data_IF_419820494722
#
_entry.id   IF_419820494722
#
_cell.length_a   1.000
_cell.length_b   1.000
_cell.length_c   1.000
_cell.angle_alpha   90.00
_cell.angle_beta   90.00
_cell.angle_gamma   90.00
#
_symmetry.space_group_name_H-M   'P 1'
#
loop_
_entity.id
_entity.type
_entity.pdbx_description
1 polymer ?
#
# COMPACT_ATOMS: atom_id res chain seq x y z
N UNK A 1 -6.48 -48.38 -51.48
CA UNK A 1 -5.90 -46.64 -51.31
C UNK A 1 -7.11 -46.14 -50.88
N UNK A 2 -6.73 -45.13 -49.71
CA UNK A 2 -5.70 -45.71 -48.66
C UNK A 2 -6.50 -44.61 -47.36
N UNK A 3 -6.83 -44.75 -46.33
CA UNK A 3 -5.28 -45.48 -45.15
C UNK A 3 -5.31 -43.48 -44.64
N UNK A 4 -5.56 -42.56 -43.75
CA UNK A 4 -4.85 -42.42 -42.81
C UNK A 4 -5.68 -41.66 -42.01
N UNK A 5 -6.28 -41.85 -40.70
CA UNK A 5 -6.00 -41.27 -39.51
C UNK A 5 -4.37 -40.78 -38.96
N UNK A 6 -4.53 -39.38 -38.75
CA UNK A 6 -3.26 -39.18 -37.69
C UNK A 6 -3.85 -38.00 -36.84
N UNK A 7 -3.05 -38.10 -35.69
CA UNK A 7 -3.65 -36.79 -34.82
C UNK A 7 -2.48 -35.48 -35.11
N UNK A 8 -3.08 -34.78 -34.33
CA UNK A 8 -2.63 -33.60 -33.89
C UNK A 8 -3.23 -33.21 -32.47
N UNK A 9 -3.41 -33.62 -31.46
CA UNK A 9 -3.28 -33.34 -30.44
C UNK A 9 -2.24 -31.77 -29.89
N UNK A 10 -2.88 -30.72 -30.58
CA UNK A 10 -2.03 -29.80 -29.50
C UNK A 10 -2.24 -29.77 -27.98
N UNK A 11 -1.36 -30.23 -27.19
CA UNK A 11 -1.25 -30.14 -26.71
C UNK A 11 -0.32 -29.09 -25.88
N UNK A 12 -1.38 -28.42 -25.82
CA UNK A 12 -0.05 -26.62 -25.05
C UNK A 12 0.50 -27.05 -23.84
N UNK A 13 2.01 -27.93 -23.73
CA UNK A 13 3.24 -27.87 -23.25
C UNK A 13 2.75 -26.25 -22.55
N UNK A 14 2.54 -26.31 -21.19
CA UNK A 14 2.76 -25.43 -20.28
C UNK A 14 4.34 -25.83 -20.08
N UNK A 15 5.52 -24.49 -20.61
CA UNK A 15 6.13 -24.20 -20.22
C UNK A 15 6.34 -23.63 -19.13
N UNK A 16 7.01 -24.73 -18.41
CA UNK A 16 7.90 -24.19 -16.43
C UNK A 16 8.71 -23.35 -17.09
N UNK A 17 8.75 -22.27 -17.52
CA UNK A 17 9.79 -21.35 -17.91
C UNK A 17 10.81 -20.70 -17.37
N UNK A 18 12.22 -20.94 -17.85
CA UNK A 18 13.40 -20.34 -16.67
C UNK A 18 13.02 -19.16 -16.82
N UNK A 19 13.21 -18.53 -15.42
CA UNK A 19 12.86 -17.01 -15.58
C UNK A 19 14.23 -16.17 -15.50
N UNK A 20 14.53 -16.33 -16.45
CA UNK A 20 16.38 -15.66 -16.77
C UNK A 20 15.74 -14.11 -15.84
N UNK A 21 16.64 -13.93 -15.14
CA UNK A 21 16.98 -12.43 -14.34
C UNK A 21 18.91 -12.12 -14.70
N UNK A 22 18.25 -10.38 -14.37
CA UNK A 22 19.70 -9.72 -15.00
C UNK A 22 20.22 -10.04 -13.17
N UNK A 23 21.91 -9.85 -13.06
CA UNK A 23 22.46 -9.80 -11.56
C UNK A 23 21.59 -8.39 -10.80
N UNK A 24 21.61 -7.62 -11.25
CA UNK A 24 21.30 -6.33 -10.76
C UNK A 24 19.65 -6.60 -10.49
N UNK A 25 18.64 -7.38 -10.67
CA UNK A 25 17.57 -8.18 -10.33
C UNK A 25 17.66 -8.44 -9.41
N UNK A 26 18.84 -9.68 -9.30
CA UNK A 26 18.77 -10.25 -8.15
C UNK A 26 19.56 -9.61 -7.17
N UNK A 27 20.52 -8.54 -7.20
CA UNK A 27 21.19 -8.01 -6.16
C UNK A 27 20.16 -7.26 -5.55
N UNK A 28 19.03 -6.75 -6.50
CA UNK A 28 18.48 -5.57 -5.58
C UNK A 28 16.86 -6.42 -4.65
N UNK A 29 17.00 -7.85 -5.08
CA UNK A 29 16.28 -8.28 -3.86
C UNK A 29 17.08 -9.21 -2.46
N UNK A 30 18.20 -9.34 -2.93
CA UNK A 30 19.33 -9.30 -1.59
C UNK A 30 19.30 -8.18 -0.90
N UNK A 31 19.59 -6.79 -1.55
CA UNK A 31 19.53 -5.81 -0.81
C UNK A 31 18.99 -5.71 0.94
N UNK A 32 19.09 -5.24 1.56
CA UNK A 32 18.95 -4.82 2.89
C UNK A 32 17.91 -3.82 2.83
N UNK A 33 16.66 -3.81 2.54
CA UNK A 33 15.58 -3.07 2.74
C UNK A 33 15.60 -1.77 4.11
N UNK A 34 14.98 -0.86 4.22
CA UNK A 34 14.71 0.00 5.58
C UNK A 34 13.55 -0.81 5.80
N UNK A 35 13.62 -1.34 6.74
CA UNK A 35 12.83 -2.23 7.79
C UNK A 35 11.72 -1.28 8.08
N UNK A 36 10.14 -1.21 7.96
CA UNK A 36 9.07 -0.79 8.23
C UNK A 36 8.54 -1.79 9.93
N UNK A 37 9.73 -1.74 10.51
CA UNK A 37 9.52 -2.54 11.50
C UNK A 37 9.39 -1.32 12.95
N UNK A 38 8.25 -2.05 13.86
CA UNK A 38 7.69 -0.80 14.70
C UNK A 38 7.00 0.42 14.10
N UNK A 39 6.83 0.67 12.30
CA UNK A 39 6.27 1.72 12.13
C UNK A 39 4.91 1.42 12.14
N UNK A 40 4.94 2.90 12.73
CA UNK A 40 2.98 3.84 13.35
C UNK A 40 2.54 2.62 14.25
N UNK A 41 3.41 2.45 15.46
CA UNK A 41 3.10 1.15 16.27
C UNK A 41 1.23 1.79 16.94
N UNK A 42 1.34 2.81 16.76
CA UNK A 42 -0.41 3.03 17.21
C UNK A 42 -1.82 2.61 16.66
N UNK A 43 -1.00 1.75 15.07
CA UNK A 43 -1.99 0.79 14.71
C UNK A 43 -1.46 0.15 14.22
N UNK A 44 0.01 -0.56 14.31
CA UNK A 44 0.26 -1.89 13.79
C UNK A 44 1.40 -2.67 15.04
N UNK A 45 1.61 -2.09 15.93
CA UNK A 45 2.62 -2.51 17.20
C UNK A 45 3.40 -2.84 17.02
N UNK A 46 3.97 -4.32 16.62
CA UNK A 46 5.47 -4.59 16.32
C UNK A 46 5.87 -3.89 14.78
N UNK A 47 4.16 -3.42 13.92
CA UNK A 47 4.62 -2.66 12.24
C UNK A 47 4.66 -4.05 11.68
N UNK A 48 4.46 -3.77 10.12
CA UNK A 48 3.92 -5.25 9.71
C UNK A 48 5.25 -5.61 8.65
N UNK A 49 4.98 -6.73 8.50
CA UNK A 49 6.14 -7.43 7.84
C UNK A 49 6.48 -7.64 6.52
N UNK A 50 7.28 -7.46 5.92
CA UNK A 50 7.54 -8.28 4.26
C UNK A 50 6.53 -8.93 3.40
N UNK A 51 6.18 -8.90 3.09
CA UNK A 51 5.24 -9.62 2.14
C UNK A 51 3.05 -8.99 2.83
N UNK A 52 3.17 -8.23 3.51
CA UNK A 52 1.82 -8.35 4.54
C UNK A 52 1.41 -7.38 3.29
N UNK A 53 -0.40 -7.40 3.53
CA UNK A 53 -1.06 -5.99 2.88
C UNK A 53 -1.52 -5.85 3.74
N UNK A 54 -1.88 -4.60 3.78
CA UNK A 54 -3.35 -3.54 4.28
C UNK A 54 -4.10 -3.09 3.34
N UNK A 55 -5.63 -3.24 3.94
CA UNK A 55 -6.14 -2.84 3.29
C UNK A 55 -7.42 -1.48 4.06
N UNK A 56 -7.00 -1.01 3.15
CA UNK A 56 -7.91 0.78 4.17
C UNK A 56 -9.13 0.50 3.17
N UNK A 57 -10.26 0.78 3.83
CA UNK A 57 -11.78 1.17 3.76
C UNK A 57 -12.23 2.26 4.39
N UNK A 58 -12.86 3.46 3.15
CA UNK A 58 -13.21 4.37 3.74
C UNK A 58 -13.88 5.07 2.43
N UNK A 59 -15.08 5.82 2.71
CA UNK A 59 -15.66 6.64 1.70
C UNK A 59 -14.87 8.17 1.69
N UNK A 60 -14.04 8.06 0.98
CA UNK A 60 -12.83 9.44 0.23
C UNK A 60 -11.95 9.48 1.93
N UNK A 61 -12.34 9.57 2.74
CA UNK A 61 -11.15 9.95 4.10
C UNK A 61 -9.60 9.49 4.93
N UNK A 62 -9.79 7.85 4.01
CA UNK A 62 -8.57 7.06 3.85
C UNK A 62 -7.23 8.58 3.72
N UNK A 63 -7.30 9.20 2.69
CA UNK A 63 -6.06 9.88 2.23
C UNK A 63 -5.31 10.69 2.88
N UNK A 64 -6.10 11.33 4.78
CA UNK A 64 -5.44 11.27 5.58
C UNK A 64 -4.80 10.85 6.34
N UNK A 65 -5.26 9.68 6.67
CA UNK A 65 -4.37 8.58 7.19
C UNK A 65 -3.11 7.79 5.90
N UNK A 66 -3.35 7.32 5.02
CA UNK A 66 -2.16 7.31 4.13
C UNK A 66 -1.46 8.38 3.95
N UNK A 67 -1.63 9.87 3.86
CA UNK A 67 -1.04 11.02 3.95
C UNK A 67 0.25 10.30 5.35
N UNK A 68 -0.28 10.44 6.48
CA UNK A 68 0.29 10.69 7.50
C UNK A 68 1.57 8.97 7.59
N UNK A 69 0.92 8.53 7.06
CA UNK A 69 1.44 6.80 7.07
C UNK A 69 2.75 6.93 5.83
N UNK A 70 2.71 7.42 4.93
CA UNK A 70 3.30 7.80 3.75
C UNK A 70 4.57 8.66 4.69
N UNK A 71 4.36 9.40 5.14
CA UNK A 71 5.31 10.96 5.82
C UNK A 71 6.10 9.96 6.67
N UNK A 72 5.23 9.51 7.45
CA UNK A 72 6.39 8.40 8.87
C UNK A 72 7.15 7.57 8.05
N UNK A 73 6.87 6.72 6.74
CA UNK A 73 7.74 5.93 6.19
C UNK A 73 9.22 6.55 5.45
N UNK A 74 8.81 7.95 4.78
CA UNK A 74 9.86 8.74 4.41
C UNK A 74 10.42 9.65 5.29
N UNK A 75 10.48 9.46 7.03
CA UNK A 75 10.86 10.25 7.51
C UNK A 75 12.59 9.47 7.80
N UNK A 76 13.83 10.45 8.06
CA UNK A 76 15.39 10.18 8.02
C UNK A 76 15.59 9.38 9.07
N UNK A 77 16.43 8.48 8.48
CA UNK A 77 17.18 7.91 9.65
C UNK A 77 17.83 8.61 11.17
N UNK A 78 18.57 9.67 10.08
CA UNK A 78 19.05 11.13 11.17
C UNK A 78 17.98 11.84 12.26
N UNK A 79 16.80 11.53 12.06
CA UNK A 79 15.34 11.73 12.74
C UNK A 79 14.27 10.23 12.91
N UNK A 80 15.40 9.41 13.30
CA UNK A 80 14.91 8.32 14.26
C UNK A 80 13.57 7.96 12.89
N UNK A 81 13.68 8.07 11.86
CA UNK A 81 12.76 7.52 11.27
C UNK A 81 13.10 6.08 10.27
N UNK A 82 12.16 5.54 9.18
CA UNK A 82 12.45 4.40 8.70
C UNK A 82 13.39 4.61 7.64
N UNK A 83 13.42 6.20 6.65
CA UNK A 83 14.06 6.09 5.95
C UNK A 83 13.63 5.25 4.68
N UNK A 84 12.27 4.82 4.24
CA UNK A 84 11.87 4.09 3.40
C UNK A 84 11.34 4.94 2.11
N UNK A 85 11.51 3.81 0.81
CA UNK A 85 11.77 4.33 -0.46
C UNK A 85 10.06 3.63 -0.54
N UNK A 86 9.49 4.87 -1.37
CA UNK A 86 7.71 4.59 -1.10
C UNK A 86 7.30 4.77 -2.62
N UNK A 87 6.57 3.66 -3.70
CA UNK A 87 5.74 4.44 -4.73
C UNK A 87 4.39 4.00 -4.30
N UNK A 88 4.01 5.16 -5.14
CA UNK A 88 2.74 4.90 -5.24
C UNK A 88 2.18 4.90 -6.70
N UNK A 89 0.74 4.29 -6.59
CA UNK A 89 -0.28 4.20 -7.47
C UNK A 89 -0.95 4.87 -7.88
N UNK A 90 -1.03 6.18 -7.92
CA UNK A 90 -2.20 7.29 -7.86
C UNK A 90 -3.47 7.05 -9.10
N UNK A 91 -4.11 6.59 -8.79
CA UNK A 91 -5.15 6.05 -10.00
C UNK A 91 -6.71 6.60 -10.05
N UNK A 92 -6.99 7.53 -9.37
CA UNK A 92 -7.87 8.44 -8.93
C UNK A 92 -8.09 9.85 -9.14
N UNK A 93 -6.94 10.39 -9.05
CA UNK A 93 -6.41 11.79 -9.20
C UNK A 93 -6.99 12.68 -7.94
N UNK A 94 -7.34 11.62 -6.42
CA UNK A 94 -7.86 12.07 -5.55
C UNK A 94 -6.28 12.24 -4.50
N UNK A 95 -5.09 12.45 -4.95
CA UNK A 95 -4.20 12.17 -4.07
C UNK A 95 -3.55 13.35 -4.05
N UNK A 96 -3.27 13.90 -2.85
CA UNK A 96 -2.77 15.33 -2.39
C UNK A 96 -1.46 15.78 -2.40
N UNK A 97 -0.39 15.31 -3.37
CA UNK A 97 0.94 15.31 -2.93
C UNK A 97 0.97 17.02 -2.27
N UNK A 98 0.85 17.92 -2.46
CA UNK A 98 1.19 19.05 -2.17
C UNK A 98 0.76 18.68 0.11
N UNK A 99 -0.14 18.12 0.22
CA UNK A 99 -0.49 17.61 1.59
C UNK A 99 1.02 16.73 2.32
N UNK A 100 1.16 15.51 1.57
CA UNK A 100 2.85 15.42 1.94
C UNK A 100 3.38 15.78 2.65
N UNK A 101 3.80 17.11 1.11
CA UNK A 101 4.85 17.89 1.47
C UNK A 101 4.85 18.50 2.79
N UNK A 102 3.87 19.01 2.86
CA UNK A 102 3.53 19.38 3.96
C UNK A 102 3.39 19.23 5.53
N UNK A 103 2.58 17.92 5.07
CA UNK A 103 2.60 17.43 6.67
C UNK A 103 4.32 16.50 7.06
N UNK A 104 4.80 16.28 5.98
CA UNK A 104 6.25 15.86 6.41
C UNK A 104 7.23 17.03 6.83
N UNK A 105 6.82 18.26 6.15
CA UNK A 105 7.57 19.74 6.72
C UNK A 105 7.36 19.61 8.47
N UNK A 106 6.27 19.38 8.29
CA UNK A 106 5.79 19.72 9.69
C UNK A 106 6.10 18.77 10.81
N UNK A 107 6.42 17.37 10.15
CA UNK A 107 6.59 16.20 11.07
C UNK A 107 8.37 16.62 11.49
N UNK A 108 9.33 16.77 10.54
CA UNK A 108 10.52 17.31 10.32
C UNK A 108 10.93 18.48 12.04
N UNK A 109 9.90 19.50 11.54
CA UNK A 109 9.94 20.95 12.45
C UNK A 109 9.55 20.58 13.79
N UNK A 110 8.72 19.55 13.97
CA UNK A 110 8.11 19.19 15.41
C UNK A 110 9.43 18.42 16.25
N UNK A 111 10.01 17.24 15.26
CA UNK A 111 11.36 16.48 15.83
C UNK A 111 12.31 17.19 16.40
N UNK A 112 13.24 18.52 15.05
CA UNK A 112 13.98 19.08 15.44
C UNK A 112 13.87 20.52 16.67
N UNK A 113 12.23 21.00 16.78
CA UNK A 113 12.41 21.89 17.96
C UNK A 113 11.90 20.54 19.50
N UNK A 114 11.74 19.85 19.37
CA UNK A 114 11.58 18.53 20.26
C UNK A 114 13.23 18.31 21.15
N UNK A 115 13.85 18.07 19.85
CA UNK A 115 15.32 17.78 20.00
C UNK A 115 16.13 18.72 20.40
N UNK A 116 16.22 19.85 20.02
CA UNK A 116 17.13 21.28 20.30
C UNK A 116 18.93 20.60 19.54
N UNK A 117 18.24 19.73 18.54
CA UNK A 117 19.65 19.26 17.74
C UNK A 117 20.52 20.08 16.45
N UNK A 118 19.29 20.90 15.99
CA UNK A 118 19.65 21.14 14.23
C UNK A 118 19.63 22.79 14.18
N UNK A 119 20.33 23.30 13.36
CA UNK A 119 19.91 24.64 12.95
C UNK A 119 18.88 24.63 12.10
N UNK A 120 17.78 25.69 12.18
CA UNK A 120 16.64 25.49 12.09
C UNK A 120 16.93 26.27 10.30
N UNK A 121 18.25 26.24 9.78
CA UNK A 121 18.44 26.71 8.21
C UNK A 121 18.69 25.62 7.13
N UNK A 122 17.98 24.09 7.66
CA UNK A 122 18.45 22.80 7.52
C UNK A 122 17.33 22.24 7.21
N UNK A 123 15.91 22.79 7.09
CA UNK A 123 14.80 21.99 7.21
C UNK A 123 14.27 21.72 5.54
N UNK A 124 14.58 22.67 4.87
CA UNK A 124 14.35 22.22 2.98
C UNK A 124 15.26 21.10 2.72
N UNK A 125 16.43 20.95 3.27
CA UNK A 125 17.80 19.98 2.95
C UNK A 125 17.28 18.88 3.42
N UNK A 126 16.59 18.72 4.87
CA UNK A 126 16.39 17.70 5.47
C UNK A 126 14.77 17.28 4.28
N UNK A 127 13.67 17.67 3.81
CA UNK A 127 12.51 17.71 3.59
C UNK A 127 12.91 17.03 1.64
N UNK A 128 13.62 17.79 1.04
CA UNK A 128 14.49 16.89 0.11
C UNK A 128 15.09 16.16 0.10
N UNK A 129 15.94 15.16 1.28
CA UNK A 129 16.40 14.25 1.05
C UNK A 129 15.36 13.13 1.12
N UNK A 130 14.14 13.55 2.62
CA UNK A 130 13.02 12.91 2.10
C UNK A 130 12.36 12.30 1.04
N UNK A 131 12.13 13.44 0.33
CA UNK A 131 11.29 13.29 -0.54
C UNK A 131 12.00 12.82 -1.87
N UNK A 132 13.32 12.45 -2.21
CA UNK A 132 14.21 11.60 -2.83
C UNK A 132 13.73 10.27 -3.13
N UNK A 133 13.26 9.67 -1.76
CA UNK A 133 12.89 8.14 -1.91
C UNK A 133 11.65 8.07 -1.95
N UNK A 134 10.44 8.94 -2.69
CA UNK A 134 9.02 9.00 -2.90
C UNK A 134 8.97 9.26 -4.49
N UNK A 135 8.44 8.01 -4.50
CA UNK A 135 8.15 7.81 -6.33
C UNK A 135 6.51 7.69 -6.49
N UNK A 136 6.32 8.05 -7.95
CA UNK A 136 5.23 8.37 -8.00
C UNK A 136 4.19 8.20 -9.58
N UNK A 137 3.54 7.38 -9.61
CA UNK A 137 3.20 7.22 -11.09
C UNK A 137 1.70 7.37 -10.98
N UNK A 138 1.23 8.04 -11.64
CA UNK A 138 -0.35 8.34 -12.20
C UNK A 138 -0.60 7.77 -13.16
N UNK A 139 -2.13 7.08 -13.02
CA UNK A 139 -2.24 6.15 -14.27
C UNK A 139 -4.21 6.55 -14.30
N UNK A 140 -4.39 6.77 -15.83
CA UNK A 140 -5.48 7.38 -15.80
C UNK A 140 -6.23 6.32 -16.78
N UNK A 141 -5.77 5.13 -17.02
CA UNK A 141 -6.91 4.31 -17.81
C UNK A 141 -6.57 2.37 -17.25
N UNK A 142 -7.50 1.27 -17.39
CA UNK A 142 -6.86 0.05 -16.90
C UNK A 142 -5.96 -0.39 -18.00
N UNK A 143 -5.34 -0.02 -19.34
CA UNK A 143 -4.64 -0.83 -19.68
C UNK A 143 -3.04 0.20 -19.36
N UNK A 144 -2.94 1.06 -19.05
CA UNK A 144 -1.94 1.42 -18.08
C UNK A 144 -1.35 0.71 -16.80
N UNK A 145 -2.92 0.27 -15.92
CA UNK A 145 -2.40 -0.27 -14.95
C UNK A 145 -1.98 -1.44 -14.82
N UNK A 146 -2.47 -2.00 -15.71
CA UNK A 146 -2.27 -3.65 -16.00
C UNK A 146 -0.43 -3.58 -16.57
N UNK A 147 -0.10 -2.68 -17.78
CA UNK A 147 0.98 -2.82 -18.26
C UNK A 147 1.85 -2.47 -17.14
N UNK A 148 1.51 -1.50 -15.91
CA UNK A 148 2.85 -1.06 -14.99
C UNK A 148 2.64 -1.83 -14.05
N UNK A 149 1.63 -2.28 -13.62
CA UNK A 149 1.40 -3.79 -12.78
C UNK A 149 2.41 -4.66 -12.80
N UNK A 150 2.58 -5.43 -14.17
CA UNK A 150 3.41 -6.21 -15.31
C UNK A 150 5.17 -5.82 -15.06
N UNK A 151 4.67 -4.74 -15.16
CA UNK A 151 6.17 -4.04 -15.01
C UNK A 151 6.91 -3.77 -14.07
N UNK A 152 6.22 -3.99 -12.79
CA UNK A 152 6.49 -3.40 -11.45
C UNK A 152 7.50 -4.06 -10.81
N UNK A 153 8.25 -5.73 -10.96
CA UNK A 153 9.49 -6.24 -11.17
C UNK A 153 10.04 -5.31 -11.07
N UNK A 154 10.45 -4.54 -12.19
CA UNK A 154 11.80 -4.11 -13.14
C UNK A 154 12.27 -2.46 -12.56
N UNK A 155 10.79 -2.00 -12.06
CA UNK A 155 10.20 -1.01 -11.12
C UNK A 155 11.31 -1.13 -9.52
N UNK A 156 11.06 -1.82 -9.11
CA UNK A 156 11.47 -2.65 -7.85
C UNK A 156 12.61 -2.92 -8.01
N UNK A 157 13.35 -3.49 -9.14
CA UNK A 157 15.01 -3.55 -9.50
C UNK A 157 15.53 -2.26 -9.34
N UNK A 158 15.10 -1.30 -9.84
CA UNK A 158 15.54 -0.05 -10.47
C UNK A 158 16.03 0.64 -8.85
N UNK A 159 14.83 1.02 -7.77
CA UNK A 159 14.71 1.40 -6.82
C UNK A 159 15.03 0.52 -5.90
N UNK A 160 15.88 -0.27 -5.21
CA UNK A 160 15.96 -1.07 -4.28
C UNK A 160 16.01 -1.09 -2.88
N UNK A 161 15.70 0.52 -2.73
CA UNK A 161 14.83 1.06 -1.30
C UNK A 161 13.76 1.09 -1.17
N UNK A 162 13.09 0.42 -2.04
CA UNK A 162 11.64 0.88 -2.09
C UNK A 162 11.07 -0.49 -0.97
N UNK A 163 10.49 -0.08 -0.18
CA UNK A 163 9.73 -1.36 0.84
C UNK A 163 8.27 -0.66 1.27
N UNK A 164 7.93 0.26 0.47
CA UNK A 164 6.24 0.28 0.70
C UNK A 164 5.97 0.38 -0.27
N UNK A 165 4.68 0.08 -1.10
CA UNK A 165 3.90 0.50 -1.95
C UNK A 165 2.88 0.42 -1.37
N UNK A 166 2.26 1.77 -2.54
CA UNK A 166 0.69 2.42 -2.08
C UNK A 166 -0.23 2.45 -3.42
N UNK A 167 -1.17 1.52 -3.02
CA UNK A 167 -2.04 1.69 -4.70
C UNK A 167 -3.30 2.63 -4.16
N UNK A 168 -3.59 3.66 -4.11
CA UNK A 168 -4.53 4.96 -3.98
C UNK A 168 -5.27 5.37 -5.65
N UNK A 169 -6.21 4.69 -5.62
CA UNK A 169 -7.26 3.47 -5.21
C UNK A 169 -6.74 1.81 -6.01
N UNK A 170 -6.89 0.73 -5.61
CA UNK A 170 -6.43 -0.38 -6.23
C UNK A 170 -7.60 -0.60 -7.29
N UNK A 171 -8.83 -0.28 -6.88
CA UNK A 171 -10.22 -0.87 -7.60
C UNK A 171 -10.50 0.64 -8.34
N UNK A 172 -10.02 1.54 -9.14
CA UNK A 172 -10.38 2.57 -9.66
C UNK A 172 -11.33 2.26 -11.17
N UNK A 173 -10.63 0.76 -11.60
CA UNK A 173 -11.20 0.63 -13.02
C UNK A 173 -12.15 -0.59 -13.09
N UNK A 174 -12.97 -0.99 -11.79
CA UNK A 174 -13.44 -2.04 -11.17
C UNK A 174 -14.55 -1.76 -12.41
N UNK A 175 -15.06 -0.82 -12.48
CA UNK A 175 -15.98 -0.05 -12.96
C UNK A 175 -16.12 -0.42 -14.96
N UNK A 176 -15.31 0.17 -15.07
CA UNK A 176 -14.82 0.48 -16.72
C UNK A 176 -14.12 -0.87 -17.17
N UNK A 177 -13.78 -2.00 -16.39
CA UNK A 177 -13.42 -3.57 -16.80
C UNK A 177 -14.69 -4.49 -16.49
N UNK A 178 -15.74 -4.00 -16.37
CA UNK A 178 -16.73 -4.85 -16.42
C UNK A 178 -17.44 -5.57 -17.62
N UNK A 179 -17.61 -6.17 -17.93
CA UNK A 179 -18.09 -6.87 -18.99
C UNK A 179 -19.40 -7.77 -19.33
N UNK A 180 -20.23 -8.09 -19.92
CA UNK A 180 -21.87 -8.55 -19.90
C UNK A 180 -21.74 -9.06 -18.89
N UNK A 181 -20.71 -10.07 -18.26
CA UNK A 181 -20.67 -11.09 -16.95
C UNK A 181 -20.18 -10.42 -15.66
N UNK A 182 -20.97 -9.25 -14.88
CA UNK A 182 -20.58 -8.61 -13.76
C UNK A 182 -19.87 -9.89 -12.68
N UNK A 183 -18.15 -9.12 -12.56
CA UNK A 183 -17.16 -9.93 -11.53
C UNK A 183 -17.48 -9.27 -10.23
N UNK A 184 -17.93 -9.85 -9.34
CA UNK A 184 -18.16 -9.60 -7.83
C UNK A 184 -16.43 -8.45 -7.49
N UNK A 185 -16.86 -7.36 -6.89
CA UNK A 185 -15.18 -6.84 -6.99
C UNK A 185 -14.63 -7.75 -5.50
N UNK A 186 -14.90 -8.39 -4.99
CA UNK A 186 -13.74 -9.47 -3.98
C UNK A 186 -13.07 -10.57 -4.78
N UNK A 187 -13.60 -11.09 -5.86
CA UNK A 187 -13.05 -11.56 -6.91
C UNK A 187 -12.07 -10.46 -7.84
N UNK A 188 -12.45 -9.48 -8.06
CA UNK A 188 -11.72 -8.36 -9.03
C UNK A 188 -10.48 -8.72 -8.34
N UNK A 189 -10.61 -7.65 -6.88
CA UNK A 189 -9.40 -7.79 -5.48
C UNK A 189 -8.35 -8.41 -5.78
N UNK A 190 -9.26 -10.03 -5.16
CA UNK A 190 -8.14 -11.23 -5.25
C UNK A 190 -7.72 -11.48 -7.12
N UNK A 191 -7.76 -11.42 -7.50
CA UNK A 191 -7.16 -11.41 -9.14
C UNK A 191 -5.93 -10.39 -9.34
N UNK A 192 -6.28 -8.81 -9.16
CA UNK A 192 -5.24 -8.26 -8.96
C UNK A 192 -4.31 -8.40 -7.65
N UNK A 193 -4.85 -8.55 -6.46
CA UNK A 193 -3.46 -8.94 -5.21
C UNK A 193 -2.97 -10.52 -5.60
N UNK A 194 -3.25 -11.08 -6.49
CA UNK A 194 -2.60 -12.30 -6.47
C UNK A 194 -1.39 -12.00 -7.56
N UNK A 195 -1.74 -11.45 -8.43
CA UNK A 195 -0.40 -10.86 -9.06
C UNK A 195 0.44 -10.02 -8.57
N UNK A 196 -0.13 -9.13 -8.12
CA UNK A 196 0.84 -8.09 -7.21
C UNK A 196 1.67 -9.11 -6.42
N UNK A 197 1.10 -9.89 -5.32
CA UNK A 197 1.77 -10.53 -4.32
C UNK A 197 3.14 -11.76 -5.41
N UNK A 198 2.25 -12.19 -6.57
CA UNK A 198 3.80 -13.36 -7.04
C UNK A 198 4.69 -12.47 -7.45
N UNK A 199 4.42 -10.75 -7.47
CA UNK A 199 5.64 -9.75 -7.87
C UNK A 199 6.17 -9.67 -6.93
N UNK A 200 5.81 -9.35 -5.59
CA UNK A 200 6.86 -8.55 -4.89
C UNK A 200 7.14 -9.71 -3.57
N UNK A 201 6.57 -11.11 -4.09
CA UNK A 201 6.91 -12.23 -2.90
C UNK A 201 8.81 -12.09 -2.37
N UNK A 202 9.48 -11.79 -4.03
CA UNK A 202 10.85 -12.11 -2.97
C UNK A 202 11.59 -10.70 -3.08
N UNK A 203 11.29 -9.77 -3.10
CA UNK A 203 11.40 -8.14 -3.17
C UNK A 203 11.27 -7.38 -1.67
N UNK A 204 11.34 -8.30 -0.51
CA UNK A 204 10.97 -7.26 1.02
C UNK A 204 9.55 -5.81 0.97
N UNK A 205 8.92 -6.49 0.56
CA UNK A 205 7.73 -5.24 0.56
C UNK A 205 6.54 -5.24 1.14
N UNK A 206 5.73 -4.16 1.83
CA UNK A 206 4.30 -4.19 2.09
C UNK A 206 3.84 -3.20 1.57
N UNK A 207 2.65 -3.91 1.16
CA UNK A 207 1.66 -2.84 0.15
C UNK A 207 0.44 -2.40 0.93
N UNK A 208 0.23 -1.55 0.55
CA UNK A 208 -0.99 -0.72 1.07
C UNK A 208 -2.09 -0.35 -0.14
N UNK A 209 -3.30 -0.63 0.28
CA UNK A 209 -4.39 -0.26 -1.10
C UNK A 209 -5.10 0.35 -0.52
N UNK A 210 -6.30 1.62 -0.66
CA UNK A 210 -7.50 2.03 -0.39
C UNK A 210 -8.14 1.04 -1.42
N UNK A 211 -9.92 0.74 -0.77
CA UNK A 211 -10.89 0.83 -1.98
C UNK A 211 -11.90 1.67 -1.10
N UNK A 212 -12.83 1.98 -1.96
CA UNK A 212 -14.42 2.57 -1.51
C UNK A 212 -14.92 1.46 -0.56
N UNK A 213 -15.71 2.15 0.68
CA UNK A 213 -16.11 1.64 1.77
C UNK A 213 -17.82 0.99 1.18
N UNK A 214 -18.44 1.19 0.44
CA UNK A 214 -19.40 0.82 -0.42
C UNK A 214 -19.39 -0.80 -1.01
N UNK A 215 -17.92 -1.29 -0.98
CA UNK A 215 -17.57 -2.47 -1.09
C UNK A 215 -17.55 -3.39 -0.52
N UNK A 216 -17.56 -2.54 1.00
CA UNK A 216 -17.37 -3.65 2.40
C UNK A 216 -18.82 -4.48 2.41
N UNK A 217 -18.71 -5.74 3.11
CA UNK A 217 -19.53 -6.61 3.12
C UNK A 217 -20.68 -6.63 4.45
N UNK A 218 -20.19 -5.34 5.17
CA UNK A 218 -20.61 -5.16 6.37
C UNK A 218 -20.62 -3.69 6.49
N UNK A 219 -21.88 -3.28 6.90
CA UNK A 219 -22.05 -1.89 7.81
C UNK A 219 -22.12 -2.50 8.98
N UNK A 220 -20.84 -3.05 9.08
CA UNK A 220 -20.44 -3.63 10.78
C UNK A 220 -20.38 -2.39 12.06
N UNK A 221 -21.62 -2.53 12.26
CA UNK A 221 -22.11 -1.42 13.82
C UNK A 221 -20.17 -1.60 14.94
N UNK A 222 -19.92 -0.90 15.36
CA UNK A 222 -18.63 -1.07 16.30
C UNK A 222 -18.83 -2.23 16.80
N UNK A 223 -19.93 -2.74 17.37
CA UNK A 223 -20.03 -3.62 18.82
C UNK A 223 -20.14 -5.19 17.87
N UNK A 224 -19.47 -5.42 17.04
CA UNK A 224 -19.66 -6.60 15.72
C UNK A 224 -18.40 -6.83 15.36
N UNK A 225 -16.86 -5.83 15.89
CA UNK A 225 -16.05 -6.08 15.44
C UNK A 225 -15.36 -7.42 15.69
N UNK A 226 -15.14 -8.20 14.58
CA UNK A 226 -14.86 -9.65 14.38
C UNK A 226 -12.76 -9.68 13.98
N UNK A 227 -12.52 -10.21 14.21
CA UNK A 227 -10.99 -10.59 13.74
C UNK A 227 -10.65 -10.93 12.80
N UNK A 228 -9.93 -11.04 11.94
CA UNK A 228 -9.86 -10.89 10.61
C UNK A 228 -10.01 -12.95 10.45
N UNK A 229 -10.93 -13.44 9.67
CA UNK A 229 -11.27 -14.81 9.32
C UNK A 229 -10.16 -15.07 8.65
N UNK A 230 -9.62 -16.44 8.75
CA UNK A 230 -8.44 -16.55 7.80
C UNK A 230 -9.38 -17.78 6.95
N UNK A 231 -9.46 -17.31 5.42
CA UNK A 231 -9.08 -18.11 4.29
C UNK A 231 -8.22 -18.68 4.06
N UNK A 232 -8.11 -19.93 3.95
CA UNK A 232 -6.96 -20.78 3.62
C UNK A 232 -6.58 -21.02 2.76
N UNK A 233 -6.83 -19.88 1.55
CA UNK A 233 -5.87 -20.12 0.05
C UNK A 233 -5.68 -19.09 -0.33
N UNK A 234 -5.94 -17.66 0.24
CA UNK A 234 -6.43 -16.73 -0.80
C UNK A 234 -5.17 -15.43 -0.29
N UNK A 235 -4.30 -14.27 -0.67
CA UNK A 235 -3.77 -12.96 -0.53
C UNK A 235 -4.11 -13.20 0.87
N UNK A 236 -3.23 -12.95 1.84
CA UNK A 236 -3.41 -12.77 3.57
C UNK A 236 -3.47 -11.72 3.99
N UNK A 237 -4.65 -10.58 3.83
CA UNK A 237 -4.38 -9.13 4.32
C UNK A 237 -4.32 -8.78 5.64
N UNK A 238 -2.88 -8.77 6.20
CA UNK A 238 -2.70 -9.01 7.69
C UNK A 238 -3.61 -7.76 7.99
N UNK A 239 -3.82 -6.10 7.49
CA UNK A 239 -4.78 -5.21 8.44
C UNK A 239 -5.68 -5.00 7.15
N UNK A 240 -6.83 -4.79 8.07
CA UNK A 240 -8.14 -4.16 7.45
C UNK A 240 -8.21 -2.52 8.31
N UNK A 241 -7.98 -1.61 7.92
CA UNK A 241 -7.94 -0.34 8.65
C UNK A 241 -9.59 0.16 7.96
N UNK A 242 -10.64 0.92 8.83
CA UNK A 242 -11.55 1.38 8.81
C UNK A 242 -11.46 2.80 9.43
N UNK A 243 -11.33 4.26 7.99
CA UNK A 243 -11.43 5.13 8.53
C UNK A 243 -12.99 5.81 8.82
N UNK A 244 -13.45 6.02 10.06
CA UNK A 244 -14.89 6.92 10.04
C UNK A 244 -14.54 8.50 10.42
N UNK A 245 -15.34 9.21 9.82
CA UNK A 245 -15.34 10.32 10.00
C UNK A 245 -16.65 10.70 10.65
N UNK A 246 -17.10 11.63 11.76
CA UNK A 246 -18.16 11.46 12.39
C UNK A 246 -18.33 13.17 12.31
N UNK A 247 -19.83 13.51 11.87
CA UNK A 247 -20.00 15.15 11.74
C UNK A 247 -20.30 15.81 13.13
N UNK A 248 -20.69 14.63 14.01
CA UNK A 248 -21.16 15.13 15.31
C UNK A 248 -20.55 14.66 16.61
N UNK A 249 -19.43 14.45 16.25
CA UNK A 249 -18.51 14.03 17.90
C UNK A 249 -17.01 13.49 18.01
N UNK A 250 -16.66 12.44 17.29
CA UNK A 250 -15.39 11.88 17.25
C UNK A 250 -15.40 11.22 15.98
N UNK A 251 -13.76 11.28 15.61
CA UNK A 251 -13.34 10.55 14.15
C UNK A 251 -12.66 9.27 14.48
N UNK A 252 -12.90 8.10 14.30
CA UNK A 252 -12.74 6.91 15.02
C UNK A 252 -11.35 6.43 13.47
N UNK A 253 -10.52 5.35 13.57
CA UNK A 253 -10.12 4.67 13.23
C UNK A 253 -10.03 3.16 13.75
N UNK A 254 -10.63 2.65 13.29
CA UNK A 254 -10.83 0.90 13.61
C UNK A 254 -9.97 0.22 12.59
N UNK A 255 -9.38 -0.69 13.44
CA UNK A 255 -8.12 -1.57 13.05
C UNK A 255 -8.53 -3.39 13.31
N UNK A 256 -8.68 -3.75 12.21
CA UNK A 256 -8.52 -5.58 12.39
C UNK A 256 -7.32 -5.92 11.77
N UNK A 257 -7.00 -7.05 12.82
CA UNK A 257 -6.13 -8.20 12.21
C UNK A 257 -6.41 -9.16 12.07
N UNK A 258 -5.43 -10.48 12.43
CA UNK A 258 -6.00 -11.56 12.85
C UNK A 258 -6.44 -12.16 14.14
N UNK A 259 -5.45 -11.61 15.05
CA UNK A 259 -5.12 -11.51 16.49
C UNK A 259 -5.97 -10.45 17.17
N UNK A 260 -6.42 -9.54 16.63
CA UNK A 260 -6.87 -8.25 17.46
C UNK A 260 -7.76 -7.39 16.89
N UNK A 261 -8.92 -7.01 17.17
CA UNK A 261 -9.35 -5.36 16.62
C UNK A 261 -9.69 -4.73 17.64
N UNK A 262 -9.39 -3.53 17.55
CA UNK A 262 -9.40 -2.16 18.58
C UNK A 262 -9.77 -0.87 17.38
N UNK A 263 -10.28 0.21 18.53
CA UNK A 263 -10.52 1.46 17.87
C UNK A 263 -10.25 2.39 18.63
N UNK A 264 -9.50 3.31 17.70
CA UNK A 264 -8.63 4.97 18.12
C UNK A 264 -8.98 6.09 17.77
N UNK A 265 -9.77 7.13 18.58
CA UNK A 265 -10.01 8.11 18.39
C UNK A 265 -9.26 9.53 18.03
N UNK A 266 -9.55 9.88 17.07
CA UNK A 266 -9.04 11.05 16.53
C UNK A 266 -9.44 12.42 16.18
N UNK A 267 -8.30 13.49 16.12
CA UNK A 267 -8.95 14.27 15.45
C UNK A 267 -8.37 15.40 14.27
N UNK A 268 -8.78 15.41 13.24
CA UNK A 268 -8.52 16.20 12.27
C UNK A 268 -8.29 17.32 12.56
N UNK A 269 -6.82 18.07 12.23
CA UNK A 269 -6.51 19.24 12.51
C UNK A 269 -5.61 19.52 11.58
N UNK A 270 -6.16 20.83 10.66
CA UNK A 270 -4.80 20.98 9.89
C UNK A 270 -4.54 19.93 8.50
N UNK A 271 -5.26 18.76 8.42
CA UNK A 271 -5.37 17.49 7.25
C UNK A 271 -4.35 16.54 8.20
N UNK A 272 -3.90 17.10 9.63
CA UNK A 272 -3.16 16.09 10.15
C UNK A 272 -4.50 14.89 11.48
N UNK A 273 -3.73 13.84 11.70
CA UNK A 273 -4.34 13.20 12.78
C UNK A 273 -3.70 13.54 14.16
N UNK A 274 -4.14 13.83 14.87
CA UNK A 274 -4.19 13.97 16.21
C UNK A 274 -4.96 12.56 17.14
N UNK A 275 -4.15 11.83 17.77
CA UNK A 275 -4.65 10.74 18.32
C UNK A 275 -5.27 11.65 19.88
N UNK A 276 -6.42 11.08 19.91
CA UNK A 276 -7.22 11.43 21.53
C UNK A 276 -6.61 9.90 22.31
N UNK A 277 -6.15 10.50 23.55
CA UNK A 277 -5.67 9.80 24.93
C UNK A 277 -6.76 8.97 25.72
#
# INVERSE_FOLDING_TARGET
MSSTADDSKHSAVISSGIKIESGIQMLARLTRKPGIDKFYASLFGNGPKHGDFIEFNSEGNTIYLLTELICEALMLQKLNGPEAGILIFSTDGNFNFGAIINVLRNKIIKFINNASIYNTNDIDALLKSSLKNLYILEIFDSTQFHITIQNMENLLSKHPNISLVVFHTLTAFYWSEQDFKITKMDSYLRKLLSVIQKIIKDHKIVVMYSKPESFSKSKEKTDSLKPCCQNTTEVQIKYRIQVVLNESGSNFINVRNNDNCFQKEFNLINEEIVWLQ
#
